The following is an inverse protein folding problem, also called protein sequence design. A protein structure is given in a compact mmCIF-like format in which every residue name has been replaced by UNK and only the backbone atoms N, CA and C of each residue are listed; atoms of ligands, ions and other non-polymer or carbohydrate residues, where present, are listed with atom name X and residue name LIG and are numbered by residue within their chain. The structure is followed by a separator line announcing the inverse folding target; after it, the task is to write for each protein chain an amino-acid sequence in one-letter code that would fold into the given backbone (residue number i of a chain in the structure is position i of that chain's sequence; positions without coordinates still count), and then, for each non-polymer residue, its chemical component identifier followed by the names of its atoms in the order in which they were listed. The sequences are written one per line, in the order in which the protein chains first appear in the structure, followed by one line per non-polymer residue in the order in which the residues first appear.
data_IF_537977513423
#
_entry.id   IF_537977513423
#
_cell.length_a   1.000
_cell.length_b   1.000
_cell.length_c   1.000
_cell.angle_alpha   90.00
_cell.angle_beta   90.00
_cell.angle_gamma   90.00
#
_symmetry.space_group_name_H-M   'P 1'
#
loop_
_entity.id
_entity.type
_entity.pdbx_description
1 polymer ?
#
# COMPACT_ATOMS: atom_id res chain seq x y z
N UNK A 1 39.28 -3.59 8.66
CA UNK A 1 37.89 -2.93 9.79
C UNK A 1 36.61 -3.08 8.84
N UNK A 2 36.01 -2.35 7.98
CA UNK A 2 35.03 -2.50 6.73
C UNK A 2 35.13 -3.68 6.70
N UNK A 3 36.00 -4.51 6.21
CA UNK A 3 35.53 -5.73 5.84
C UNK A 3 35.28 -6.75 6.41
N UNK A 4 35.53 -6.62 7.98
CA UNK A 4 34.96 -7.27 8.96
C UNK A 4 33.39 -7.45 9.22
N UNK A 5 32.90 -5.42 9.07
CA UNK A 5 31.38 -5.29 9.03
C UNK A 5 30.47 -6.04 8.20
N UNK A 6 31.73 -5.77 6.85
CA UNK A 6 30.61 -6.40 5.02
C UNK A 6 30.32 -8.35 5.38
N UNK A 7 31.25 -8.75 6.21
CA UNK A 7 31.25 -10.10 6.53
C UNK A 7 30.30 -10.88 7.79
N UNK A 8 30.17 -9.54 9.23
CA UNK A 8 28.84 -9.67 9.64
C UNK A 8 27.34 -9.65 8.86
N UNK A 9 27.26 -8.62 8.14
CA UNK A 9 25.84 -8.78 7.49
C UNK A 9 26.05 -9.49 6.47
N UNK A 10 26.79 -10.74 5.89
CA UNK A 10 26.87 -11.64 5.25
C UNK A 10 25.77 -12.53 6.08
N UNK A 11 26.12 -12.80 7.35
CA UNK A 11 25.60 -14.09 8.33
C UNK A 11 23.92 -14.05 8.65
N UNK A 12 23.47 -12.58 8.09
CA UNK A 12 22.00 -12.51 8.39
C UNK A 12 21.07 -12.42 7.13
N UNK A 13 21.68 -12.49 5.92
CA UNK A 13 20.99 -12.51 4.88
C UNK A 13 21.11 -13.66 3.49
N UNK A 14 21.52 -14.83 3.78
CA UNK A 14 21.94 -16.05 2.74
C UNK A 14 20.34 -16.43 1.94
N UNK A 15 19.36 -15.19 2.19
CA UNK A 15 17.92 -15.06 1.54
C UNK A 15 17.87 -14.06 0.49
N UNK A 16 18.47 -12.55 0.84
CA UNK A 16 18.13 -11.48 -0.34
C UNK A 16 19.36 -11.17 -0.38
N UNK A 17 20.19 -11.70 -1.26
CA UNK A 17 20.98 -10.91 -2.03
C UNK A 17 21.01 -11.79 -3.34
N UNK A 18 20.56 -11.37 -4.77
CA UNK A 18 20.93 -11.88 -5.37
C UNK A 18 22.16 -11.16 -5.98
N UNK A 19 23.27 -10.96 -5.77
CA UNK A 19 24.73 -10.31 -6.04
C UNK A 19 24.56 -9.32 -7.27
N UNK A 20 24.17 -10.49 -7.93
CA UNK A 20 24.72 -10.34 -9.61
C UNK A 20 23.47 -8.86 -10.33
N UNK A 21 22.27 -9.12 -9.20
CA UNK A 21 20.91 -7.44 -9.53
C UNK A 21 21.84 -6.35 -9.47
N UNK A 22 22.52 -6.36 -8.42
CA UNK A 22 23.20 -5.18 -7.76
C UNK A 22 24.50 -4.68 -8.11
N UNK A 23 25.30 -5.63 -8.67
CA UNK A 23 27.00 -6.03 -9.90
C UNK A 23 26.40 -4.81 -11.35
N UNK A 24 25.34 -5.53 -11.74
CA UNK A 24 24.62 -5.05 -13.50
C UNK A 24 25.01 -3.94 -13.35
N UNK A 25 26.04 -3.01 -14.61
CA UNK A 25 26.21 -1.78 -15.07
C UNK A 25 24.60 -1.08 -15.16
N UNK A 26 25.06 0.09 -14.65
CA UNK A 26 24.00 1.40 -14.37
C UNK A 26 23.43 1.46 -15.48
N UNK A 27 23.76 0.71 -17.28
CA UNK A 27 23.06 1.01 -18.37
C UNK A 27 22.42 -0.31 -18.45
N UNK A 28 22.38 -1.73 -17.43
CA UNK A 28 21.57 -2.85 -17.82
C UNK A 28 20.66 -2.83 -16.84
N UNK A 29 20.36 -2.11 -16.19
CA UNK A 29 19.37 -2.16 -14.71
C UNK A 29 18.21 -1.82 -15.13
N UNK A 30 17.10 -2.96 -14.97
CA UNK A 30 15.88 -3.27 -15.64
C UNK A 30 15.30 -1.93 -15.32
N UNK A 31 15.20 -1.28 -14.26
CA UNK A 31 14.85 0.34 -13.91
C UNK A 31 15.21 1.50 -14.34
N UNK A 32 16.10 1.89 -15.13
CA UNK A 32 16.58 2.74 -15.82
C UNK A 32 15.37 3.69 -16.48
N UNK A 33 15.73 4.86 -16.25
CA UNK A 33 14.46 5.63 -17.13
C UNK A 33 13.28 5.38 -16.35
N UNK A 34 13.01 4.14 -16.05
CA UNK A 34 11.41 3.62 -15.45
C UNK A 34 10.83 4.36 -14.10
N UNK A 35 11.71 5.93 -13.43
CA UNK A 35 11.51 6.35 -12.56
C UNK A 35 10.41 6.93 -12.93
N UNK A 36 9.72 7.36 -11.77
CA UNK A 36 8.24 8.58 -12.25
C UNK A 36 9.83 10.30 -12.43
N UNK A 37 9.34 10.98 -13.59
CA UNK A 37 10.26 12.31 -13.93
C UNK A 37 10.24 12.70 -12.61
N UNK A 38 11.65 13.58 -12.44
CA UNK A 38 11.84 14.62 -11.58
C UNK A 38 11.67 16.02 -11.63
N UNK A 39 10.35 16.08 -11.54
CA UNK A 39 9.57 17.27 -12.02
C UNK A 39 8.90 18.14 -10.55
N UNK A 40 8.92 19.18 -10.79
CA UNK A 40 7.92 20.00 -9.30
C UNK A 40 7.23 18.97 -8.88
N UNK A 41 6.31 18.48 -9.57
CA UNK A 41 5.12 17.62 -9.55
C UNK A 41 5.95 16.33 -8.36
N UNK A 42 6.60 15.66 -8.50
CA UNK A 42 7.64 15.00 -7.79
C UNK A 42 7.94 15.43 -6.55
N UNK A 43 8.58 16.28 -6.67
CA UNK A 43 8.61 16.57 -5.33
C UNK A 43 7.42 17.32 -4.33
N UNK A 44 6.85 18.02 -4.74
CA UNK A 44 5.41 18.18 -4.28
C UNK A 44 5.03 17.42 -3.51
N UNK A 45 4.39 16.18 -4.32
CA UNK A 45 3.67 15.01 -4.15
C UNK A 45 4.28 13.83 -3.19
N UNK A 46 5.59 13.58 -3.91
CA UNK A 46 6.59 12.62 -3.24
C UNK A 46 7.43 12.95 -1.79
N UNK A 47 7.72 14.61 -2.02
CA UNK A 47 9.08 14.55 -1.06
C UNK A 47 8.52 15.95 -0.10
N UNK A 48 7.79 16.77 -0.41
CA UNK A 48 6.90 17.70 0.38
C UNK A 48 5.67 17.44 1.46
N UNK A 49 4.72 16.98 0.61
CA UNK A 49 3.63 16.47 1.04
C UNK A 49 4.03 15.10 2.24
N UNK A 50 4.65 14.06 2.37
CA UNK A 50 4.81 13.30 3.04
C UNK A 50 5.54 13.79 4.39
N UNK A 51 6.27 15.10 4.58
CA UNK A 51 6.39 15.36 5.60
C UNK A 51 5.54 16.14 6.42
N UNK A 52 4.22 16.51 6.09
CA UNK A 52 3.28 17.45 6.43
C UNK A 52 1.85 16.26 6.55
N UNK A 53 1.96 15.19 6.62
CA UNK A 53 0.58 14.33 6.39
C UNK A 53 -0.29 14.42 5.55
N UNK A 54 0.23 14.38 4.25
CA UNK A 54 -0.58 14.29 3.26
C UNK A 54 -1.34 15.26 2.40
N UNK A 55 -2.13 16.48 3.37
CA UNK A 55 -2.78 17.25 3.15
C UNK A 55 -2.31 18.49 2.70
N UNK A 56 -2.89 18.95 1.53
CA UNK A 56 -1.72 20.51 1.28
C UNK A 56 -2.21 21.72 2.23
N UNK A 57 -3.44 21.50 3.11
CA UNK A 57 -3.30 22.57 4.43
C UNK A 57 -2.41 22.45 5.45
N UNK A 58 -2.16 20.79 5.61
CA UNK A 58 -1.42 21.06 6.84
C UNK A 58 0.44 21.58 6.04
N UNK A 59 0.70 20.94 5.09
CA UNK A 59 1.83 21.42 4.00
C UNK A 59 1.72 22.71 4.31
N UNK A 60 1.47 23.70 4.10
CA UNK A 60 1.67 25.13 3.96
C UNK A 60 1.26 25.80 5.71
N UNK A 61 0.42 25.18 6.62
CA UNK A 61 0.57 25.42 8.03
C UNK A 61 2.14 25.12 8.44
N UNK A 62 2.84 23.58 8.24
CA UNK A 62 4.04 23.48 8.62
C UNK A 62 5.08 24.29 7.97
N UNK A 63 5.24 24.37 6.61
CA UNK A 63 6.14 25.38 5.94
C UNK A 63 6.27 26.69 6.44
N UNK A 64 4.74 27.58 6.65
CA UNK A 64 4.62 28.54 7.23
C UNK A 64 5.45 28.96 8.81
N UNK A 65 5.43 27.67 9.53
CA UNK A 65 6.35 27.59 10.51
C UNK A 65 7.65 27.57 10.28
N UNK A 66 7.85 26.70 9.37
CA UNK A 66 9.61 26.50 9.23
C UNK A 66 10.00 27.70 8.58
N UNK A 67 9.38 28.72 7.74
CA UNK A 67 10.27 29.97 7.30
C UNK A 67 10.06 30.86 8.43
N UNK A 68 9.01 30.60 9.83
CA UNK A 68 8.67 31.65 10.36
C UNK A 68 10.78 31.34 10.89
N UNK A 69 10.62 30.13 11.45
CA UNK A 69 11.65 29.38 12.39
C UNK A 69 13.07 29.69 11.69
N UNK A 70 12.71 29.60 10.41
CA UNK A 70 14.57 29.83 9.79
C UNK A 70 14.71 31.35 9.72
N UNK A 71 13.82 32.40 9.25
CA UNK A 71 13.94 33.97 9.62
C UNK A 71 14.15 34.42 10.81
N UNK A 72 13.56 33.70 11.57
CA UNK A 72 13.97 33.74 13.28
C UNK A 72 15.43 33.47 13.59
N UNK A 73 16.18 32.59 12.77
CA UNK A 73 16.90 32.19 13.59
C UNK A 73 18.34 33.29 12.76
N UNK A 74 18.19 33.18 11.37
CA UNK A 74 18.55 33.99 10.61
C UNK A 74 19.03 35.25 11.08
N UNK A 75 17.93 36.06 11.59
CA UNK A 75 18.07 37.42 12.13
C UNK A 75 18.52 37.95 13.80
N UNK A 76 18.74 36.63 14.62
CA UNK A 76 19.68 36.40 15.54
C UNK A 76 20.82 36.54 15.70
N UNK A 77 21.29 36.90 14.85
CA UNK A 77 22.98 37.20 15.07
C UNK A 77 23.78 36.17 15.01
N UNK A 78 25.34 35.78 14.93
CA UNK A 78 25.95 35.12 15.67
C UNK A 78 25.72 33.62 16.25
N UNK A 79 25.26 33.91 17.42
CA UNK A 79 25.59 32.55 18.35
C UNK A 79 24.56 31.47 18.05
N UNK A 80 24.05 31.59 16.71
CA UNK A 80 22.85 30.36 16.13
C UNK A 80 23.58 29.89 15.65
N UNK A 81 24.40 30.65 14.53
CA UNK A 81 25.39 30.11 12.86
C UNK A 81 25.30 28.42 13.19
N UNK A 82 26.39 27.95 14.18
CA UNK A 82 26.51 26.66 13.73
C UNK A 82 25.39 25.82 13.88
N UNK A 83 23.61 26.10 14.73
CA UNK A 83 22.92 25.45 14.60
C UNK A 83 22.08 25.51 13.57
N UNK A 84 21.81 26.44 12.95
CA UNK A 84 21.98 26.77 11.48
C UNK A 84 22.18 25.88 10.42
N UNK A 85 23.46 26.11 10.41
CA UNK A 85 24.69 25.31 9.20
C UNK A 85 24.35 23.65 9.82
N UNK A 86 24.08 23.37 11.20
CA UNK A 86 23.55 22.12 10.96
C UNK A 86 22.34 21.63 10.95
N UNK A 87 21.30 21.91 11.47
CA UNK A 87 19.78 21.83 10.62
C UNK A 87 19.71 22.33 9.90
N UNK A 88 20.27 23.42 8.63
CA UNK A 88 20.60 23.41 7.06
C UNK A 88 20.79 22.00 6.40
N UNK A 89 21.69 21.66 7.44
CA UNK A 89 23.09 20.40 6.92
C UNK A 89 22.51 19.20 6.60
N UNK A 90 21.74 18.82 7.12
CA UNK A 90 20.91 17.51 7.74
C UNK A 90 19.93 17.45 7.52
N UNK A 91 19.09 18.80 7.06
CA UNK A 91 17.77 19.16 6.06
C UNK A 91 18.54 18.53 4.70
N UNK A 92 19.29 19.17 3.99
CA UNK A 92 19.75 19.33 2.97
C UNK A 92 20.56 18.18 2.52
N UNK A 93 21.20 17.84 2.98
CA UNK A 93 21.92 16.56 2.64
C UNK A 93 21.33 15.56 2.51
N UNK A 94 20.48 14.72 3.32
CA UNK A 94 19.71 13.77 2.59
C UNK A 94 19.09 13.68 1.23
N UNK A 95 18.40 14.80 1.33
CA UNK A 95 17.56 15.52 0.32
C UNK A 95 18.42 14.95 -1.03
N UNK A 96 19.85 16.02 -0.52
CA UNK A 96 21.07 16.19 -2.34
C UNK A 96 21.19 14.49 -2.62
N UNK A 97 21.59 13.67 -1.77
CA UNK A 97 22.29 12.49 -1.72
C UNK A 97 21.36 11.73 -2.33
N UNK A 98 19.82 11.87 -1.75
CA UNK A 98 18.56 10.61 -2.39
C UNK A 98 18.61 11.16 -3.82
N UNK A 99 18.42 12.72 -4.03
CA UNK A 99 18.36 13.13 -5.64
C UNK A 99 19.26 12.53 -6.28
N UNK A 100 20.58 12.63 -5.97
CA UNK A 100 21.78 12.56 -6.87
C UNK A 100 21.70 10.66 -7.00
N UNK A 101 21.33 9.86 -6.14
CA UNK A 101 21.32 8.32 -5.69
C UNK A 101 20.04 8.48 -6.94
N UNK A 102 19.07 9.10 -7.13
CA UNK A 102 17.63 8.66 -7.88
C UNK A 102 18.19 9.24 -9.55
N UNK A 103 18.89 10.36 -9.67
CA UNK A 103 19.96 10.64 -10.94
C UNK A 103 20.52 9.47 -11.62
N UNK A 104 21.54 9.04 -10.67
CA UNK A 104 22.29 7.78 -11.22
C UNK A 104 21.87 6.64 -10.98
N UNK A 105 20.98 5.86 -10.62
CA UNK A 105 20.40 4.68 -10.37
C UNK A 105 18.93 4.74 -10.56
N UNK A 106 18.32 5.64 -11.54
CA UNK A 106 16.95 5.29 -11.75
C UNK A 106 16.00 4.70 -10.91
N UNK A 107 16.35 5.02 -9.68
CA UNK A 107 15.62 3.83 -8.89
C UNK A 107 14.07 4.27 -8.37
N UNK A 108 13.18 3.23 -8.14
CA UNK A 108 11.73 3.72 -7.20
C UNK A 108 12.48 4.91 -6.04
N UNK A 109 11.97 5.56 -6.33
CA UNK A 109 12.08 7.15 -4.81
C UNK A 109 11.07 6.25 -3.92
N UNK A 110 11.40 5.77 -2.57
CA UNK A 110 10.62 5.17 -1.55
C UNK A 110 11.01 6.59 -0.50
N UNK A 111 9.17 7.33 0.08
CA UNK A 111 8.99 7.91 0.80
C UNK A 111 10.30 8.09 2.45
N UNK A 112 10.90 7.01 2.42
CA UNK A 112 11.12 6.38 3.59
C UNK A 112 12.66 6.96 3.44
N UNK A 113 13.58 7.20 2.71
CA UNK A 113 14.81 8.06 2.05
C UNK A 113 14.49 9.51 3.04
N UNK A 114 12.99 10.17 2.72
CA UNK A 114 12.84 11.77 3.28
C UNK A 114 12.89 11.39 5.14
N UNK A 115 12.47 10.49 5.05
CA UNK A 115 12.19 10.87 6.63
C UNK A 115 13.36 10.56 7.92
N UNK A 116 14.48 11.10 7.48
CA UNK A 116 16.10 11.35 7.59
C UNK A 116 16.14 12.92 8.29
N UNK A 117 15.39 13.18 7.59
CA UNK A 117 15.24 14.57 7.27
C UNK A 117 14.56 15.77 8.50
N UNK A 118 13.26 14.48 8.55
CA UNK A 118 12.25 14.82 9.26
C UNK A 118 12.24 14.97 10.42
N UNK A 119 13.29 14.96 11.71
CA UNK A 119 14.31 15.63 12.56
C UNK A 119 14.58 16.64 12.75
N UNK A 120 15.53 17.32 11.47
CA UNK A 120 16.02 19.25 11.33
C UNK A 120 14.57 19.78 10.64
N UNK A 121 13.77 19.13 10.17
CA UNK A 121 12.44 19.42 9.72
C UNK A 121 11.69 20.32 10.77
N UNK A 122 11.31 19.23 11.91
CA UNK A 122 10.42 19.85 12.54
C UNK A 122 10.88 20.64 14.01
N UNK A 123 12.53 20.28 14.17
CA UNK A 123 13.39 21.01 15.23
C UNK A 123 12.89 22.49 14.50
N UNK A 124 12.81 22.81 13.51
CA UNK A 124 12.77 24.27 12.67
C UNK A 124 11.44 25.14 13.10
N UNK A 125 10.54 23.89 12.75
CA UNK A 125 8.92 24.26 12.47
C UNK A 125 8.57 24.33 14.24
N UNK A 126 8.96 23.62 15.03
CA UNK A 126 8.84 24.14 16.23
C UNK A 126 9.59 25.32 16.74
N UNK A 127 10.77 25.46 16.69
CA UNK A 127 11.36 26.46 16.79
C UNK A 127 10.76 28.05 16.44
N UNK A 128 10.34 27.64 14.85
CA UNK A 128 8.90 28.59 14.51
C UNK A 128 7.65 28.97 14.99
N UNK A 129 7.53 27.88 15.42
CA UNK A 129 5.96 27.73 16.48
C UNK A 129 6.51 28.81 18.01
N UNK A 130 7.29 28.11 18.61
CA UNK A 130 7.65 28.91 19.51
C UNK A 130 7.95 30.76 19.42
N UNK A 131 8.25 30.91 18.17
CA UNK A 131 8.53 32.20 18.03
C UNK A 131 7.47 33.16 17.46
N UNK A 132 6.02 32.22 16.42
CA UNK A 132 5.10 33.17 16.65
C UNK A 132 4.12 33.19 17.63
N UNK A 133 4.26 32.20 18.59
CA UNK A 133 3.46 32.65 19.91
C UNK A 133 4.12 33.61 20.61
N UNK A 134 5.36 33.79 20.68
CA UNK A 134 6.11 34.70 21.76
C UNK A 134 5.91 36.21 20.40
N UNK A 135 5.77 35.77 19.59
CA UNK A 135 5.46 37.43 19.17
C UNK A 135 3.67 37.93 19.11
N UNK A 136 3.26 36.92 19.27
CA UNK A 136 1.92 37.20 19.22
C UNK A 136 1.23 37.44 21.14
N UNK A 137 1.62 36.52 22.02
CA UNK A 137 1.35 36.59 23.14
C UNK A 137 2.03 38.81 23.57
N UNK A 138 3.57 38.79 22.65
CA UNK A 138 3.73 40.61 22.97
C UNK A 138 2.68 41.50 22.16
N UNK A 139 2.58 40.85 20.71
CA UNK A 139 1.50 41.70 20.78
C UNK A 139 -0.11 42.25 21.25
N UNK A 140 -0.47 41.21 21.82
CA UNK A 140 -1.37 40.99 23.00
C UNK A 140 -1.68 41.92 24.09
N UNK A 141 -0.22 42.22 24.68
CA UNK A 141 0.62 42.96 25.71
C UNK A 141 -0.05 41.65 27.51
N UNK A 142 0.05 40.46 26.70
CA UNK A 142 -0.04 39.59 27.77
C UNK A 142 0.96 38.88 28.35
N UNK A 143 2.07 39.86 28.36
CA UNK A 143 3.34 39.97 29.34
C UNK A 143 3.50 39.16 30.80
N UNK A 144 2.47 39.58 31.32
CA UNK A 144 2.53 39.20 32.84
C UNK A 144 1.68 37.53 33.12
N UNK A 145 1.16 37.22 31.97
CA UNK A 145 0.81 35.61 32.06
C UNK A 145 1.57 35.23 30.97
N UNK A 146 2.99 35.35 29.87
CA UNK A 146 3.34 34.65 29.50
C UNK A 146 3.29 33.32 28.85
N UNK A 147 3.72 32.59 30.17
CA UNK A 147 4.08 31.09 30.47
C UNK A 147 2.25 31.10 29.93
N UNK A 148 1.32 31.13 30.28
CA UNK A 148 -0.14 30.41 30.02
C UNK A 148 -0.14 30.82 28.92
N UNK A 149 0.10 32.05 28.10
CA UNK A 149 -0.53 32.34 27.16
C UNK A 149 0.42 31.63 25.92
N UNK A 150 1.95 31.31 26.25
CA UNK A 150 2.58 30.63 25.10
C UNK A 150 1.91 29.03 25.17
N UNK A 151 1.50 28.92 26.75
CA UNK A 151 1.18 26.83 26.61
C UNK A 151 -0.15 26.68 25.79
N UNK A 152 -1.65 28.04 26.00
CA UNK A 152 -2.30 28.01 25.57
C UNK A 152 -2.14 28.40 23.67
N UNK A 153 -1.35 29.12 23.56
CA UNK A 153 -1.20 29.37 22.03
C UNK A 153 -0.47 27.72 21.23
N UNK A 154 0.46 27.33 22.29
CA UNK A 154 0.57 26.16 21.70
C UNK A 154 -0.43 24.74 21.18
N UNK A 155 -0.99 25.45 22.28
CA UNK A 155 -2.55 24.07 22.30
C UNK A 155 -3.86 24.30 21.31
N UNK A 156 -3.33 25.19 20.98
CA UNK A 156 -4.83 25.75 19.52
C UNK A 156 -4.07 25.78 18.53
N UNK A 157 -2.71 25.55 18.42
CA UNK A 157 -2.33 25.04 16.69
C UNK A 157 -1.92 23.81 16.86
N UNK A 158 -1.81 23.25 18.12
CA UNK A 158 -1.12 21.47 17.98
C UNK A 158 -2.35 20.51 18.06
N UNK A 159 -3.53 21.20 18.21
CA UNK A 159 -4.43 20.15 18.76
C UNK A 159 -4.88 20.40 17.35
N UNK A 160 -5.51 20.71 16.63
CA UNK A 160 -5.80 20.85 15.48
C UNK A 160 -5.04 20.25 14.02
N UNK A 161 -4.04 20.33 14.06
CA UNK A 161 -3.10 19.76 13.46
C UNK A 161 -2.45 18.03 13.74
N UNK A 162 -2.79 17.69 15.22
CA UNK A 162 -3.06 16.53 15.72
C UNK A 162 -3.90 15.72 15.49
N UNK A 163 -5.28 16.19 15.65
CA UNK A 163 -6.74 15.68 14.99
C UNK A 163 -6.61 15.12 13.56
N UNK A 164 -5.93 16.18 12.72
CA UNK A 164 -6.38 15.86 11.14
C UNK A 164 -5.08 14.58 11.14
N UNK A 165 -3.98 14.92 11.48
CA UNK A 165 -2.64 13.65 11.12
C UNK A 165 -3.33 11.90 11.82
N UNK A 166 -4.14 12.16 13.43
CA UNK A 166 -4.67 11.29 13.85
C UNK A 166 -5.55 10.64 12.99
N UNK A 167 -6.30 11.46 12.23
CA UNK A 167 -7.51 10.55 11.51
C UNK A 167 -7.08 10.41 10.27
N UNK A 168 -6.03 10.61 9.67
CA UNK A 168 -5.35 9.79 8.53
C UNK A 168 -4.49 8.55 8.93
N UNK A 169 -3.64 8.71 9.87
CA UNK A 169 -3.40 7.37 10.89
C UNK A 169 -4.43 6.34 10.99
N UNK A 170 -5.39 7.02 11.69
CA UNK A 170 -6.51 5.44 11.99
C UNK A 170 -7.35 5.40 10.42
N UNK A 171 -6.97 6.26 9.49
CA UNK A 171 -7.38 5.65 8.28
C UNK A 171 -6.48 4.53 7.34
N UNK A 172 -5.78 4.98 7.62
CA UNK A 172 -4.49 4.12 7.15
C UNK A 172 -4.31 2.66 8.03
N UNK A 173 -4.89 2.98 9.20
CA UNK A 173 -4.24 1.78 10.21
C UNK A 173 -6.01 0.81 10.13
N UNK A 174 -6.63 1.36 9.92
CA UNK A 174 -8.33 1.55 9.62
C UNK A 174 -8.29 -0.31 9.30
N UNK A 175 -8.86 -1.22 9.51
CA UNK A 175 -8.79 -2.68 9.55
C UNK A 175 -9.25 -2.81 7.65
N UNK A 176 -10.03 -1.98 7.00
CA UNK A 176 -10.50 -1.97 5.80
C UNK A 176 -9.53 -1.52 4.60
N UNK A 177 -7.85 -0.80 5.12
CA UNK A 177 -6.75 -1.16 4.43
C UNK A 177 -5.70 -1.97 4.09
N UNK A 178 -5.95 -2.99 5.38
CA UNK A 178 -4.50 -3.77 5.65
C UNK A 178 -5.34 -5.16 3.89
N UNK A 179 -4.11 -5.48 3.93
CA UNK A 179 -4.35 -6.97 2.83
C UNK A 179 -4.13 -8.15 4.10
N UNK A 180 -5.33 -8.88 3.64
CA UNK A 180 -5.26 -9.83 4.19
C UNK A 180 -4.91 -11.32 4.16
N UNK A 181 -3.66 -11.35 3.90
CA UNK A 181 -3.03 -12.56 3.64
C UNK A 181 -3.24 -13.71 4.71
N UNK A 182 -3.90 -13.59 5.51
CA UNK A 182 -3.80 -14.62 6.29
C UNK A 182 -5.20 -15.42 5.87
N UNK A 183 -6.20 -14.57 5.32
CA UNK A 183 -6.96 -15.34 4.60
C UNK A 183 -6.62 -16.15 3.33
N UNK A 184 -5.68 -15.53 2.88
CA UNK A 184 -5.12 -16.06 1.48
C UNK A 184 -4.47 -17.66 1.82
N UNK A 185 -4.17 -17.56 2.47
CA UNK A 185 -3.02 -18.79 3.30
C UNK A 185 -4.07 -20.00 3.93
N UNK A 186 -4.94 -19.27 4.23
CA UNK A 186 -5.86 -20.35 4.63
C UNK A 186 -6.52 -20.98 3.39
N UNK A 187 -6.74 -20.33 2.54
CA UNK A 187 -7.57 -20.54 1.44
C UNK A 187 -7.12 -21.59 0.64
N UNK A 188 -5.66 -21.18 0.68
CA UNK A 188 -4.15 -21.94 -0.25
C UNK A 188 -3.82 -23.46 0.58
N UNK A 189 -4.07 -23.15 1.90
CA UNK A 189 -3.96 -24.31 3.03
C UNK A 189 -4.62 -25.47 2.72
N UNK A 190 -6.11 -24.59 2.52
CA UNK A 190 -7.21 -26.15 2.25
C UNK A 190 -7.48 -26.28 1.44
N UNK A 191 -6.84 -25.80 0.26
CA UNK A 191 -7.45 -26.16 -0.95
C UNK A 191 -6.64 -26.35 -2.39
N UNK A 192 -5.35 -26.09 -1.87
CA UNK A 192 -4.31 -26.08 -2.94
C UNK A 192 -3.80 -27.66 -2.85
N UNK A 193 -3.60 -28.30 -3.78
CA UNK A 193 -3.41 -29.77 -3.56
C UNK A 193 -1.61 -30.15 -4.43
N UNK A 194 -1.04 -30.96 -3.54
CA UNK A 194 0.36 -30.62 -3.99
C UNK A 194 1.03 -30.84 -5.84
N UNK A 195 0.35 -30.59 -6.44
CA UNK A 195 0.39 -30.54 -8.02
C UNK A 195 -0.12 -29.09 -8.25
N UNK A 196 -0.61 -28.42 -7.61
CA UNK A 196 -0.97 -26.78 -7.64
C UNK A 196 0.72 -26.11 -7.49
N UNK A 197 0.49 -24.82 -8.79
CA UNK A 197 1.22 -23.92 -8.38
C UNK A 197 0.78 -22.52 -7.76
N UNK A 198 1.22 -21.58 -7.00
CA UNK A 198 1.09 -20.79 -5.94
C UNK A 198 1.85 -19.64 -6.97
N UNK A 199 0.74 -18.60 -8.34
CA UNK A 199 1.81 -17.97 -8.57
C UNK A 199 1.64 -16.28 -7.99
N UNK A 200 2.48 -16.05 -7.07
CA UNK A 200 2.16 -14.53 -6.52
C UNK A 200 3.24 -13.32 -6.88
N UNK A 201 2.55 -12.62 -7.81
CA UNK A 201 2.94 -11.87 -8.94
C UNK A 201 3.35 -10.46 -7.44
N UNK A 202 4.62 -9.93 -7.39
CA UNK A 202 5.07 -9.29 -6.19
C UNK A 202 4.66 -9.22 -4.91
N UNK A 203 3.79 -10.25 -4.81
CA UNK A 203 3.46 -11.03 -3.24
C UNK A 203 4.01 -12.10 -2.70
N UNK A 204 5.08 -12.41 -3.08
CA UNK A 204 5.91 -13.36 -2.75
C UNK A 204 6.32 -13.44 -1.33
N UNK A 205 7.08 -12.39 -0.48
CA UNK A 205 7.20 -12.27 0.64
C UNK A 205 5.91 -12.63 1.55
N UNK A 206 4.66 -12.51 1.00
CA UNK A 206 3.61 -12.38 2.67
C UNK A 206 3.36 -13.46 2.34
N UNK A 207 3.46 -14.06 0.77
CA UNK A 207 2.49 -15.55 0.35
C UNK A 207 3.68 -16.49 1.28
N UNK A 208 4.91 -16.78 1.13
CA UNK A 208 5.66 -17.84 1.73
C UNK A 208 5.56 -17.27 3.26
N UNK A 209 4.99 -16.54 3.26
CA UNK A 209 4.70 -16.65 5.40
C UNK A 209 3.67 -17.08 5.36
N UNK A 210 2.21 -16.39 4.93
CA UNK A 210 0.96 -17.44 5.35
C UNK A 210 0.58 -18.77 4.70
N UNK A 211 1.09 -19.35 3.61
CA UNK A 211 1.52 -20.63 2.85
C UNK A 211 3.16 -21.01 2.57
N UNK A 212 3.78 -21.40 3.22
CA UNK A 212 5.15 -22.08 3.41
C UNK A 212 5.08 -22.93 2.51
N UNK A 213 4.01 -23.90 1.64
CA UNK A 213 4.41 -24.96 0.69
C UNK A 213 4.36 -24.18 -0.49
N UNK A 214 3.83 -23.15 -0.63
CA UNK A 214 4.36 -21.72 -1.92
C UNK A 214 5.35 -22.18 -2.32
N UNK A 215 7.15 -22.78 -1.36
CA UNK A 215 8.57 -22.07 -1.61
C UNK A 215 9.14 -22.92 -2.26
N UNK A 216 8.94 -22.64 -3.98
CA UNK A 216 9.58 -23.51 -4.65
C UNK A 216 10.85 -22.10 -5.20
N UNK A 217 11.60 -22.18 -5.22
CA UNK A 217 12.64 -20.98 -5.56
C UNK A 217 12.44 -19.71 -6.11
N UNK A 218 11.27 -18.81 -5.65
CA UNK A 218 10.36 -17.90 -6.96
C UNK A 218 11.36 -16.88 -7.33
N UNK A 219 12.20 -16.82 -8.59
CA UNK A 219 12.61 -16.18 -9.32
C UNK A 219 11.45 -15.44 -9.21
N UNK A 220 11.49 -14.18 -8.95
CA UNK A 220 10.49 -12.95 -8.53
C UNK A 220 9.92 -12.79 -10.27
N UNK A 221 8.47 -13.02 -10.38
CA UNK A 221 7.72 -13.17 -11.43
C UNK A 221 7.81 -11.62 -12.07
N UNK A 222 8.90 -10.86 -12.02
CA UNK A 222 8.99 -9.51 -12.53
C UNK A 222 9.38 -10.21 -14.32
N UNK A 223 9.21 -11.37 -14.12
CA UNK A 223 9.54 -11.81 -16.35
C UNK A 223 8.39 -12.35 -16.50
N UNK A 224 8.01 -12.43 -17.66
CA UNK A 224 6.78 -13.35 -17.93
C UNK A 224 7.11 -15.21 -18.38
N UNK A 225 8.87 -15.17 -18.64
CA UNK A 225 8.27 -16.66 -18.40
C UNK A 225 8.38 -17.61 -17.58
N UNK A 226 9.19 -17.57 -16.13
CA UNK A 226 9.04 -18.20 -15.26
C UNK A 226 7.06 -18.68 -15.31
N UNK A 227 6.67 -17.55 -15.25
CA UNK A 227 5.35 -17.67 -15.31
C UNK A 227 4.65 -18.55 -16.46
N UNK A 228 4.69 -18.37 -17.43
CA UNK A 228 4.97 -19.41 -18.77
C UNK A 228 5.47 -20.50 -18.53
N UNK A 229 6.34 -21.12 -18.04
CA UNK A 229 6.80 -22.29 -17.76
C UNK A 229 6.23 -22.88 -16.53
N UNK A 230 5.74 -22.18 -15.45
CA UNK A 230 5.08 -22.86 -14.25
C UNK A 230 3.60 -23.15 -15.10
N UNK A 231 2.68 -22.70 -15.76
CA UNK A 231 1.45 -22.29 -16.58
C UNK A 231 1.81 -23.81 -17.78
N UNK A 232 3.21 -23.90 -18.08
CA UNK A 232 3.00 -24.97 -18.70
C UNK A 232 3.24 -26.71 -17.94
N UNK A 233 4.04 -26.81 -16.90
CA UNK A 233 4.17 -27.88 -15.87
C UNK A 233 3.29 -27.97 -14.98
N UNK A 234 2.36 -27.04 -14.82
CA UNK A 234 1.26 -27.40 -13.62
C UNK A 234 0.26 -27.07 -14.62
N UNK A 235 -0.61 -27.98 -14.39
CA UNK A 235 -2.62 -28.20 -14.58
C UNK A 235 -3.65 -27.38 -13.84
N UNK A 236 -3.32 -27.11 -12.66
CA UNK A 236 -4.33 -26.39 -11.69
C UNK A 236 -3.10 -25.19 -10.95
N UNK A 237 -3.66 -23.98 -11.17
CA UNK A 237 -2.92 -22.74 -10.70
C UNK A 237 -3.51 -21.82 -10.12
N UNK A 238 -3.05 -21.07 -9.09
CA UNK A 238 -3.62 -20.06 -8.44
C UNK A 238 -2.73 -18.98 -8.72
N UNK A 239 -3.26 -17.75 -9.00
CA UNK A 239 -2.57 -16.20 -8.84
C UNK A 239 -2.94 -15.74 -8.11
N UNK A 240 -2.22 -15.05 -7.21
CA UNK A 240 -2.58 -14.05 -5.98
C UNK A 240 -2.26 -12.81 -6.50
N UNK A 241 -2.78 -11.80 -6.84
CA UNK A 241 -2.68 -10.71 -7.02
C UNK A 241 -3.04 -9.83 -5.67
N UNK A 242 -2.02 -9.09 -5.28
CA UNK A 242 -2.32 -7.38 -4.57
C UNK A 242 -2.18 -5.95 -4.90
N UNK A 243 -2.75 -5.43 -4.04
CA UNK A 243 -2.55 -3.80 -4.30
C UNK A 243 -1.45 -3.29 -5.53
N UNK A 244 -0.28 -3.83 -5.31
CA UNK A 244 1.03 -3.61 -5.90
C UNK A 244 0.92 -4.47 -7.15
N UNK A 245 0.25 -5.39 -7.74
CA UNK A 245 0.06 -5.88 -8.99
C UNK A 245 -1.19 -5.65 -9.60
N UNK A 246 -1.99 -5.97 -8.65
CA UNK A 246 -4.07 -5.56 -9.39
C UNK A 246 -3.56 -4.64 -10.23
N UNK A 247 -3.45 -3.48 -9.81
CA UNK A 247 -3.14 -1.76 -10.57
C UNK A 247 -2.44 -1.99 -11.77
N UNK A 248 -0.89 -2.61 -11.68
CA UNK A 248 -0.26 -2.27 -12.56
C UNK A 248 -0.05 -3.72 -14.00
N UNK A 249 -0.66 -4.65 -13.33
CA UNK A 249 -0.99 -5.76 -14.31
C UNK A 249 -2.08 -6.06 -14.57
N UNK A 250 -3.09 -4.87 -15.81
CA UNK A 250 -4.13 -4.91 -16.23
C UNK A 250 -4.38 -6.42 -17.03
N UNK A 251 -3.71 -6.25 -18.29
CA UNK A 251 -3.12 -7.52 -18.77
C UNK A 251 -2.90 -8.75 -18.71
N UNK A 252 -2.64 -8.79 -17.41
CA UNK A 252 -2.63 -10.08 -16.83
C UNK A 252 -4.25 -10.56 -16.48
N UNK A 253 -4.78 -9.68 -15.62
CA UNK A 253 -6.12 -9.67 -15.46
C UNK A 253 -7.02 -9.65 -16.62
N UNK A 254 -7.20 -9.03 -17.25
CA UNK A 254 -7.57 -9.23 -18.78
C UNK A 254 -7.58 -10.44 -19.11
N UNK A 255 -6.62 -11.41 -19.20
CA UNK A 255 -5.54 -12.49 -19.74
C UNK A 255 -6.11 -14.00 -18.44
N UNK A 256 -6.70 -13.52 -17.30
CA UNK A 256 -7.07 -14.83 -16.66
C UNK A 256 -8.91 -14.32 -16.36
N UNK A 257 -8.98 -13.48 -16.91
CA UNK A 257 -10.90 -13.13 -16.73
C UNK A 257 -11.86 -14.11 -17.38
N UNK A 258 -11.65 -14.76 -18.50
CA UNK A 258 -12.39 -15.94 -19.24
C UNK A 258 -12.15 -17.14 -19.05
N UNK A 259 -10.80 -17.41 -18.23
CA UNK A 259 -10.49 -18.72 -17.69
C UNK A 259 -10.45 -19.38 -16.35
N UNK A 260 -10.61 -17.91 -15.81
CA UNK A 260 -10.58 -18.20 -14.29
C UNK A 260 -11.33 -18.09 -13.28
N UNK A 261 -11.48 -18.48 -11.91
CA UNK A 261 -12.45 -18.31 -11.06
C UNK A 261 -11.87 -17.02 -10.32
N UNK A 262 -12.63 -15.84 -10.09
CA UNK A 262 -12.12 -14.65 -9.71
C UNK A 262 -12.78 -14.89 -7.46
N UNK A 263 -11.76 -15.22 -6.50
CA UNK A 263 -12.52 -15.03 -5.56
C UNK A 263 -11.74 -13.45 -4.97
N UNK A 264 -12.44 -12.98 -4.78
CA UNK A 264 -11.98 -11.89 -4.18
C UNK A 264 -11.86 -11.07 -2.59
N UNK A 265 -10.76 -11.33 -1.67
CA UNK A 265 -10.46 -12.12 -0.55
C UNK A 265 -10.80 -11.08 -0.20
N UNK A 266 -10.38 -9.60 -0.39
CA UNK A 266 -10.39 -7.78 0.05
C UNK A 266 -10.55 -7.44 -1.03
N UNK A 267 -10.67 -5.83 -0.82
CA UNK A 267 -10.54 -4.91 -1.70
C UNK A 267 -8.97 -4.79 -2.50
N UNK A 268 -8.41 -5.31 -2.16
CA UNK A 268 -6.92 -5.11 -2.75
C UNK A 268 -5.99 -6.25 -2.85
N UNK A 269 -6.81 -8.03 -2.35
CA UNK A 269 -6.27 -8.97 -2.71
C UNK A 269 -7.45 -9.81 -3.58
N UNK A 270 -6.84 -10.16 -4.81
CA UNK A 270 -7.64 -11.35 -5.79
C UNK A 270 -7.09 -12.50 -5.76
N UNK A 271 -7.65 -13.92 -5.61
CA UNK A 271 -6.94 -14.69 -6.35
C UNK A 271 -7.83 -15.12 -7.18
N UNK A 272 -6.96 -15.86 -8.09
CA UNK A 272 -7.69 -16.39 -9.21
C UNK A 272 -7.07 -18.23 -9.32
N UNK A 273 -8.34 -18.62 -9.40
CA UNK A 273 -8.11 -20.15 -9.57
C UNK A 273 -8.49 -20.68 -11.25
N UNK A 274 -7.26 -21.12 -12.01
CA UNK A 274 -7.75 -21.44 -13.22
C UNK A 274 -6.75 -23.10 -12.81
N UNK A 275 -7.42 -23.90 -14.04
CA UNK A 275 -7.20 -25.19 -14.33
C UNK A 275 -7.51 -25.57 -15.77
N UNK A 276 -6.25 -26.18 -16.29
CA UNK A 276 -6.33 -26.81 -18.00
C UNK A 276 -7.22 -27.34 -18.31
N UNK A 277 -7.82 -27.33 -19.28
CA UNK A 277 -9.40 -28.14 -19.68
C UNK A 277 -10.35 -27.78 -18.56
N UNK A 278 -10.91 -26.92 -17.90
CA UNK A 278 -11.74 -26.69 -16.83
C UNK A 278 -12.12 -25.26 -17.53
N UNK A 279 -13.52 -25.14 -17.82
CA UNK A 279 -14.40 -23.67 -17.99
C UNK A 279 -14.12 -23.32 -16.22
N UNK A 280 -14.76 -21.73 -16.43
CA UNK A 280 -15.25 -21.08 -15.31
C UNK A 280 -16.28 -21.28 -14.72
N UNK A 281 -17.33 -22.02 -15.55
CA UNK A 281 -17.89 -23.00 -14.87
C UNK A 281 -18.12 -24.51 -13.59
N UNK A 282 -17.09 -24.90 -14.41
CA UNK A 282 -16.48 -25.89 -13.61
C UNK A 282 -15.67 -26.07 -12.45
N UNK A 283 -14.96 -24.92 -12.75
CA UNK A 283 -13.96 -24.16 -11.32
C UNK A 283 -15.48 -23.21 -10.57
N UNK A 284 -16.16 -22.74 -10.93
CA UNK A 284 -16.86 -22.18 -9.80
C UNK A 284 -17.87 -23.08 -9.30
N UNK A 285 -18.63 -24.85 -9.86
CA UNK A 285 -18.57 -25.71 -9.16
C UNK A 285 -17.63 -26.50 -7.99
N UNK A 286 -16.66 -26.43 -8.22
CA UNK A 286 -15.57 -26.68 -7.24
C UNK A 286 -15.41 -25.48 -6.04
N UNK A 287 -15.31 -24.45 -6.25
CA UNK A 287 -15.60 -23.42 -5.34
C UNK A 287 -16.35 -22.77 -4.71
N UNK A 288 -17.80 -23.66 -4.90
CA UNK A 288 -19.10 -23.81 -4.11
C UNK A 288 -18.87 -24.61 -3.04
N UNK A 289 -17.71 -25.30 -2.83
CA UNK A 289 -17.92 -26.49 -1.98
C UNK A 289 -16.58 -25.79 -1.14
N UNK A 290 -15.94 -24.44 -1.15
CA UNK A 290 -14.86 -24.22 -0.31
C UNK A 290 -15.51 -23.38 0.98
N UNK A 291 -14.95 -23.38 1.99
CA UNK A 291 -15.04 -22.75 2.87
C UNK A 291 -14.05 -21.28 2.84
N UNK A 292 -14.93 -20.55 1.95
CA UNK A 292 -14.26 -19.23 1.95
C UNK A 292 -14.36 -17.91 2.99
N UNK A 293 -13.23 -17.19 3.37
CA UNK A 293 -13.32 -16.05 3.93
C UNK A 293 -14.63 -15.15 4.55
N UNK A 294 -14.83 -15.14 5.50
CA UNK A 294 -16.00 -14.81 6.14
C UNK A 294 -15.69 -13.32 6.27
N UNK A 295 -15.75 -12.72 4.85
CA UNK A 295 -16.14 -11.65 3.95
C UNK A 295 -16.90 -11.57 3.30
N UNK A 296 -18.54 -10.32 3.02
CA UNK A 296 -18.91 -9.72 2.32
C UNK A 296 -18.78 -9.59 1.09
N UNK A 297 -17.38 -9.17 0.57
CA UNK A 297 -17.19 -8.86 -0.56
C UNK A 297 -17.16 -9.98 -1.14
N UNK A 298 -16.39 -10.98 -0.83
CA UNK A 298 -16.17 -12.60 -1.24
C UNK A 298 -17.31 -13.19 -2.01
N UNK A 299 -18.15 -13.32 -0.88
CA UNK A 299 -19.43 -13.77 -1.12
C UNK A 299 -20.42 -13.12 -2.57
N UNK A 300 -20.38 -11.82 -2.21
CA UNK A 300 -21.16 -10.92 -3.68
C UNK A 300 -20.36 -10.83 -5.00
N UNK A 301 -18.90 -11.57 -4.85
CA UNK A 301 -18.28 -11.33 -6.42
C UNK A 301 -18.45 -12.86 -6.89
N UNK A 302 -18.36 -13.76 -6.03
CA UNK A 302 -18.86 -14.83 -6.22
C UNK A 302 -20.23 -15.14 -7.00
N UNK A 303 -21.42 -14.01 -6.00
CA UNK A 303 -22.84 -14.26 -6.36
C UNK A 303 -22.63 -13.86 -8.42
N UNK A 304 -22.22 -12.69 -8.25
CA UNK A 304 -21.87 -12.05 -9.94
C UNK A 304 -21.74 -12.95 -10.60
N UNK A 305 -20.32 -14.07 -10.41
CA UNK A 305 -19.84 -15.03 -11.26
C UNK A 305 -21.02 -15.95 -11.60
N UNK A 306 -21.44 -16.65 -10.56
CA UNK A 306 -22.46 -17.38 -10.60
C UNK A 306 -24.04 -17.10 -11.03
N UNK A 307 -24.16 -15.90 -10.74
CA UNK A 307 -25.57 -15.57 -11.85
C UNK A 307 -24.51 -14.81 -13.12
N UNK A 308 -23.49 -14.48 -13.77
CA UNK A 308 -22.87 -14.51 -15.51
C UNK A 308 -23.49 -16.13 -15.75
N UNK A 309 -22.47 -17.50 -14.64
CA UNK A 309 -22.34 -18.52 -15.22
C UNK A 309 -24.13 -19.21 -15.38
N UNK A 310 -25.12 -19.01 -15.49
CA UNK A 310 -26.33 -18.87 -15.34
C UNK A 310 -26.68 -19.54 -14.20
N UNK A 311 -26.37 -19.83 -13.07
CA UNK A 311 -26.31 -20.84 -11.46
C UNK A 311 -27.18 -19.58 -10.90
N UNK A 312 -28.45 -19.06 -11.26
CA UNK A 312 -29.01 -17.73 -10.53
C UNK A 312 -29.21 -18.32 -9.03
N UNK A 313 -29.76 -19.66 -8.75
CA UNK A 313 -30.16 -20.05 -7.19
C UNK A 313 -28.38 -20.17 -6.36
N UNK A 314 -27.54 -20.48 -7.00
CA UNK A 314 -25.81 -20.56 -5.91
C UNK A 314 -25.81 -18.69 -6.00
N UNK A 315 -25.96 -18.39 -6.81
CA UNK A 315 -26.23 -16.74 -6.78
C UNK A 315 -26.83 -15.79 -5.42
N UNK A 316 -27.86 -16.50 -5.91
CA UNK A 316 -28.57 -16.06 -4.59
C UNK A 316 -28.32 -16.36 -3.23
N UNK A 317 -28.22 -17.46 -2.94
CA UNK A 317 -27.19 -18.15 -1.76
C UNK A 317 -26.19 -17.23 -1.45
N UNK A 318 -25.37 -17.08 -2.09
CA UNK A 318 -23.79 -16.63 -2.18
C UNK A 318 -24.30 -14.56 -1.50
N UNK A 319 -25.18 -14.23 -2.40
CA UNK A 319 -25.91 -12.56 -1.66
C UNK A 319 -26.28 -11.98 -0.57
N UNK A 320 -27.21 -13.50 -0.09
CA UNK A 320 -27.98 -14.04 1.77
C UNK A 320 -26.62 -13.82 2.66
N UNK A 321 -25.24 -14.58 2.28
CA UNK A 321 -24.30 -14.91 2.77
C UNK A 321 -23.70 -13.34 3.00
N UNK A 322 -23.43 -12.71 1.47
CA UNK A 322 -22.67 -11.57 1.61
C UNK A 322 -23.84 -10.09 2.33
N UNK A 323 -25.34 -10.21 2.48
CA UNK A 323 -25.84 -9.18 3.04
C UNK A 323 -25.49 -9.43 4.43
N UNK A 324 -25.63 -10.54 4.80
CA UNK A 324 -25.03 -11.23 6.38
C UNK A 324 -23.94 -10.85 7.19
N UNK A 325 -22.90 -10.88 6.15
CA UNK A 325 -21.42 -10.39 6.52
C UNK A 325 -20.86 -9.05 6.01
N UNK A 326 -22.12 -8.35 6.15
CA UNK A 326 -22.00 -6.87 4.87
C UNK A 326 -21.36 -5.68 6.56
N UNK A 327 -20.29 -5.12 6.09
CA UNK A 327 -19.97 -4.22 7.24
C UNK A 327 -20.47 -2.97 7.44
N UNK A 328 -21.21 -2.83 6.97
CA UNK A 328 -22.26 -1.23 6.89
C UNK A 328 -23.64 -1.51 5.97
N UNK A 329 -24.50 -0.24 6.70
CA UNK A 329 -25.78 -0.33 6.06
C UNK A 329 -25.88 -0.43 4.45
N UNK A 330 -25.30 0.70 4.65
CA UNK A 330 -25.12 1.07 2.51
C UNK A 330 -24.47 -0.14 1.88
N UNK A 331 -23.74 -0.69 2.45
CA UNK A 331 -23.13 -2.04 1.70
C UNK A 331 -23.79 -3.30 1.69
N UNK A 332 -24.82 -3.36 2.77
CA UNK A 332 -26.09 -4.58 2.85
C UNK A 332 -27.07 -4.23 2.03
N UNK A 333 -27.54 -2.78 2.14
CA UNK A 333 -28.89 -1.98 1.14
C UNK A 333 -28.11 -2.59 -0.61
N UNK A 334 -26.32 -2.45 -0.73
CA UNK A 334 -26.70 -2.60 -2.48
C UNK A 334 -26.50 -3.94 -2.51
N UNK A 335 -26.14 -5.00 -1.46
CA UNK A 335 -26.34 -6.51 -1.84
C UNK A 335 -27.65 -6.87 -1.83
N UNK A 336 -28.51 -6.06 -1.11
CA UNK A 336 -29.78 -6.87 -1.35
C UNK A 336 -30.45 -5.98 -2.79
N UNK A 337 -30.34 -4.90 -3.25
CA UNK A 337 -30.97 -4.44 -4.48
C UNK A 337 -30.63 -5.79 -5.47
N UNK A 338 -28.99 -6.21 -5.17
CA UNK A 338 -28.50 -6.89 -6.26
C UNK A 338 -29.41 -8.12 -6.83
N UNK A 339 -29.70 -8.53 -5.04
CA UNK A 339 -30.73 -9.99 -4.83
C UNK A 339 -31.74 -9.62 -5.48
N UNK A 340 -32.22 -8.90 -5.16
CA UNK A 340 -34.02 -8.69 -5.81
C UNK A 340 -33.28 -8.16 -6.86
N UNK A 341 -32.48 -7.87 -8.29
CA UNK A 341 -32.51 -7.71 -9.14
C UNK A 341 -31.75 -9.34 -10.16
N UNK A 342 -32.14 -10.68 -9.52
CA UNK A 342 -32.10 -11.42 -9.77
C UNK A 342 -33.15 -12.45 -10.61
N UNK A 343 -33.59 -12.71 -11.55
CA UNK A 343 -34.61 -12.94 -11.90
C UNK A 343 -35.32 -13.95 -11.19
N UNK A 344 -36.49 -14.32 -11.16
CA UNK A 344 -37.38 -15.01 -10.41
C UNK A 344 -37.20 -16.33 -11.17
N UNK A 345 -36.76 -17.62 -10.22
CA UNK A 345 -36.99 -19.15 -10.86
C UNK A 345 -38.23 -19.25 -11.29
N UNK A 346 -39.82 -18.63 -11.30
CA UNK A 346 -40.34 -19.05 -12.10
C UNK A 346 -40.70 -18.55 -12.82
N UNK A 347 -39.88 -17.70 -13.40
CA UNK A 347 -40.06 -16.66 -14.82
C UNK A 347 -39.32 -17.56 -16.07
N UNK A 348 -39.01 -18.39 -15.52
CA UNK A 348 -38.08 -19.29 -16.57
C UNK A 348 -38.15 -20.53 -17.02
N UNK A 349 -38.96 -21.15 -16.54
CA UNK A 349 -40.12 -21.99 -16.96
C UNK A 349 -40.91 -22.55 -18.46
N UNK A 350 -41.11 -21.20 -19.11
CA UNK A 350 -42.16 -21.32 -20.35
C UNK A 350 -41.14 -20.79 -21.34
N UNK A 351 -40.78 -21.50 -22.27
CA UNK A 351 -40.47 -21.84 -23.86
C UNK A 351 -39.89 -23.10 -24.09
N UNK A 352 -40.33 -24.38 -24.19
CA UNK A 352 -39.94 -25.39 -25.16
C UNK A 352 -41.08 -25.68 -26.29
#
# INVERSE_FOLDING_TARGET
RILVLYRLSYRFSSVAIQPETLVLPAAEKPNRGSGPPLDSRFFVENVLTPLTATRPSGLLFYNALFLVGLLSLAYRGQPHRQAILLLCGWLLLPVLLIYTFLLYRGTFFANRYILYTLPAYLMIVAFGLDRLVGWVVKLLAWTSYRQIAVAVGLALLLIPALTVQLGDLQSYYAAESREDWRAVGQLLNNYAVPDDVVIAVKAEPPINWYFPSASVPFETFSRTDPIRAAMQQHARRWFVLSSYSYTRDEKLREWLAPQAVRIVIDRRIVVYLQQQGKSARDLLAEVKQFNLPQKSLTYAHLADQFKQAGDVETSRVFYHQAIALADSAGQKARYEALLAALPDLNDTIIIE
#
